data_IF_212540210954
#
_entry.id   IF_212540210954
#
_cell.length_a   1.000
_cell.length_b   1.000
_cell.length_c   1.000
_cell.angle_alpha   90.00
_cell.angle_beta   90.00
_cell.angle_gamma   90.00
#
_symmetry.space_group_name_H-M   'P 1'
#
loop_
_entity.id
_entity.type
_entity.pdbx_description
1 polymer ?
#
# COMPACT_ATOMS: atom_id res chain seq x y z
N UNK A 1 -6.97 25.52 -4.97
CA UNK A 1 -7.76 24.66 -3.26
C UNK A 1 -7.61 23.16 -4.16
N UNK A 2 -6.67 22.47 -3.91
CA UNK A 2 -6.46 21.05 -4.61
C UNK A 2 -7.88 20.41 -4.75
N UNK A 3 -8.61 20.25 -3.58
CA UNK A 3 -9.67 19.79 -3.45
C UNK A 3 -10.86 20.15 -4.63
N UNK A 4 -10.99 21.33 -4.67
CA UNK A 4 -11.97 22.03 -5.69
C UNK A 4 -11.41 21.67 -7.35
N UNK A 5 -10.22 21.82 -7.38
CA UNK A 5 -9.45 21.54 -8.60
C UNK A 5 -10.01 20.08 -9.35
N UNK A 6 -10.08 19.66 -8.27
CA UNK A 6 -10.30 17.90 -8.00
C UNK A 6 -11.75 17.58 -8.42
N UNK A 7 -12.62 18.28 -7.95
CA UNK A 7 -14.04 18.18 -8.32
C UNK A 7 -14.74 19.23 -9.45
N UNK A 8 -13.49 20.26 -10.00
CA UNK A 8 -13.75 20.74 -11.09
C UNK A 8 -13.63 20.11 -12.24
N UNK A 9 -12.28 19.18 -12.25
CA UNK A 9 -11.73 18.61 -13.10
C UNK A 9 -12.48 17.09 -13.82
N UNK A 10 -13.04 16.26 -12.23
CA UNK A 10 -14.17 15.45 -12.46
C UNK A 10 -15.61 15.93 -13.08
N UNK A 11 -15.64 16.90 -13.19
CA UNK A 11 -16.98 17.75 -13.53
C UNK A 11 -16.93 17.44 -15.12
N UNK A 12 -15.27 17.67 -15.49
CA UNK A 12 -15.31 17.94 -16.81
C UNK A 12 -15.42 16.24 -17.24
N UNK A 13 -15.38 15.33 -16.55
CA UNK A 13 -15.53 14.02 -17.35
C UNK A 13 -16.63 13.41 -17.01
N UNK A 14 -17.77 14.41 -16.21
CA UNK A 14 -19.36 13.72 -16.48
C UNK A 14 -19.28 12.91 -14.66
N UNK A 15 -18.26 13.01 -14.27
CA UNK A 15 -18.24 12.62 -12.83
C UNK A 15 -18.47 13.58 -11.62
N UNK A 16 -19.06 13.22 -10.59
CA UNK A 16 -19.53 14.36 -9.26
C UNK A 16 -18.71 13.61 -8.02
N UNK A 17 -18.38 14.13 -7.49
CA UNK A 17 -17.51 14.28 -6.42
C UNK A 17 -18.81 13.91 -4.69
N UNK A 18 -19.17 12.94 -4.30
CA UNK A 18 -20.48 13.23 -2.86
C UNK A 18 -19.92 13.62 -1.94
N UNK A 19 -19.74 14.97 -1.55
CA UNK A 19 -19.00 14.83 -0.41
C UNK A 19 -19.35 14.07 1.37
N UNK A 20 -20.70 13.59 1.42
CA UNK A 20 -21.54 12.62 2.26
C UNK A 20 -20.94 11.09 1.97
N UNK A 21 -20.74 10.58 0.85
CA UNK A 21 -20.04 9.45 0.68
C UNK A 21 -19.08 9.31 0.65
N UNK A 22 -17.89 10.14 0.35
CA UNK A 22 -16.53 10.62 0.28
C UNK A 22 -15.91 10.45 1.48
N UNK A 23 -15.03 10.17 1.83
CA UNK A 23 -14.11 10.45 3.27
C UNK A 23 -12.46 10.70 2.55
N UNK A 24 -12.14 11.80 3.30
CA UNK A 24 -10.84 12.34 3.57
C UNK A 24 -10.10 11.34 4.49
N UNK A 25 -8.86 10.89 3.83
CA UNK A 25 -8.06 9.76 4.57
C UNK A 25 -6.46 10.56 4.49
N UNK A 26 -6.12 10.52 5.65
CA UNK A 26 -5.09 10.85 6.75
C UNK A 26 -3.98 10.17 6.63
N UNK A 27 -2.79 10.13 6.09
CA UNK A 27 -1.50 9.04 6.83
C UNK A 27 -0.70 9.60 7.20
N UNK A 28 -0.50 9.01 8.65
CA UNK A 28 0.68 10.10 9.51
C UNK A 28 0.72 11.77 9.91
N UNK A 29 -0.39 11.80 9.20
CA UNK A 29 -0.75 13.24 9.40
C UNK A 29 -2.53 13.50 10.18
N UNK A 30 -2.54 14.52 10.81
CA UNK A 30 -3.56 15.10 10.95
C UNK A 30 -4.41 16.59 9.95
N UNK A 31 -5.37 16.76 9.37
CA UNK A 31 -5.93 17.83 9.06
C UNK A 31 -6.04 19.07 10.29
N UNK A 32 -5.20 20.23 10.10
CA UNK A 32 -5.41 21.74 10.97
C UNK A 32 -6.41 22.05 10.12
N UNK A 33 -6.68 21.95 8.71
CA UNK A 33 -8.26 22.53 8.34
C UNK A 33 -9.22 21.00 7.78
N UNK A 34 -10.18 21.89 8.29
CA UNK A 34 -11.27 21.24 7.36
C UNK A 34 -11.54 20.63 6.03
N UNK A 35 -11.54 20.42 5.64
CA UNK A 35 -11.88 19.91 3.83
C UNK A 35 -13.59 20.11 3.41
N UNK A 36 -13.62 21.37 2.30
CA UNK A 36 -14.83 21.27 2.01
C UNK A 36 -15.09 21.39 0.60
N UNK A 37 -15.61 20.61 0.01
CA UNK A 37 -16.17 20.45 -1.65
C UNK A 37 -17.67 21.27 -1.64
N UNK A 38 -17.48 21.96 -2.79
CA UNK A 38 -19.03 22.35 -2.63
C UNK A 38 -19.99 23.02 -1.76
N UNK A 39 -19.45 23.30 -0.52
CA UNK A 39 -20.15 23.74 1.05
C UNK A 39 -20.04 22.27 1.70
N UNK A 40 -20.27 21.20 1.14
CA UNK A 40 -20.08 20.50 2.05
C UNK A 40 -18.92 19.81 2.50
N UNK A 41 -18.84 19.68 3.92
CA UNK A 41 -17.54 19.66 4.81
C UNK A 41 -17.37 17.55 4.84
N UNK A 42 -16.27 17.24 4.13
CA UNK A 42 -15.86 16.12 4.35
C UNK A 42 -15.49 14.96 5.32
N UNK A 43 -15.64 14.32 5.72
CA UNK A 43 -15.47 13.58 6.87
C UNK A 43 -13.76 13.00 6.66
N UNK A 44 -13.71 13.09 7.83
CA UNK A 44 -11.98 12.69 7.71
C UNK A 44 -11.74 11.33 8.86
N UNK A 45 -10.74 10.64 8.27
CA UNK A 45 -10.37 9.80 9.20
C UNK A 45 -8.86 9.44 8.84
N UNK A 46 -7.85 9.47 10.01
CA UNK A 46 -6.57 9.57 10.28
C UNK A 46 -5.85 7.95 10.29
N UNK A 47 -5.21 7.66 10.09
CA UNK A 47 -4.44 6.23 10.11
C UNK A 47 -2.92 6.72 10.39
N UNK A 48 -2.40 5.80 11.14
CA UNK A 48 -1.01 6.09 11.64
C UNK A 48 -0.36 4.48 10.74
N UNK A 49 0.23 4.87 9.99
CA UNK A 49 0.62 3.68 8.61
C UNK A 49 2.35 3.57 9.52
N UNK A 50 2.93 2.99 10.97
CA UNK A 50 4.09 2.64 11.30
C UNK A 50 4.75 1.84 10.00
N UNK A 51 5.78 2.64 9.54
CA UNK A 51 6.21 1.98 8.28
C UNK A 51 7.48 1.26 8.92
N UNK A 52 8.08 1.37 9.97
CA UNK A 52 9.02 0.44 10.65
C UNK A 52 7.97 -1.00 11.33
N UNK A 53 7.08 -0.74 11.87
CA UNK A 53 6.22 -2.09 11.86
C UNK A 53 5.85 -2.93 10.59
N UNK A 54 5.45 -2.29 9.44
CA UNK A 54 5.35 -2.88 8.08
C UNK A 54 6.73 -3.67 7.63
N UNK A 55 8.01 -2.85 8.16
CA UNK A 55 8.80 -3.54 7.43
C UNK A 55 9.36 -4.53 7.99
N UNK A 56 9.15 -4.13 9.70
CA UNK A 56 9.56 -5.44 10.21
C UNK A 56 8.65 -6.95 10.35
N UNK A 57 7.38 -6.89 9.77
CA UNK A 57 6.85 -7.62 9.12
C UNK A 57 6.79 -8.62 8.35
N UNK A 58 7.36 -7.54 6.96
CA UNK A 58 7.28 -7.75 5.75
C UNK A 58 9.31 -9.05 5.68
N UNK A 59 10.16 -8.52 6.64
CA UNK A 59 11.05 -8.84 6.86
C UNK A 59 11.13 -10.10 7.49
N UNK A 60 10.12 -10.40 8.65
CA UNK A 60 9.80 -11.35 9.48
C UNK A 60 8.98 -12.56 8.38
N UNK A 61 8.00 -12.19 7.38
CA UNK A 61 7.43 -13.30 6.44
C UNK A 61 8.62 -13.60 5.56
N UNK A 62 8.95 -12.84 4.60
CA UNK A 62 10.54 -13.41 3.92
C UNK A 62 11.37 -14.09 4.61
N UNK A 63 12.02 -14.19 5.90
CA UNK A 63 12.78 -14.61 6.46
C UNK A 63 12.13 -16.41 6.42
N UNK A 64 10.58 -16.53 7.01
CA UNK A 64 9.97 -17.88 7.30
C UNK A 64 9.88 -17.95 5.90
N UNK A 65 10.09 -17.58 4.57
CA UNK A 65 9.06 -17.72 3.14
C UNK A 65 10.94 -18.45 3.11
N UNK A 66 12.05 -17.99 3.18
CA UNK A 66 13.44 -18.24 3.15
C UNK A 66 13.86 -19.87 3.71
N UNK A 67 13.30 -19.75 4.80
CA UNK A 67 13.22 -20.97 5.80
C UNK A 67 12.44 -22.04 5.46
N UNK A 68 11.45 -21.88 4.77
CA UNK A 68 10.64 -23.07 4.26
C UNK A 68 11.50 -23.50 2.79
N UNK A 69 12.25 -22.67 1.98
CA UNK A 69 12.93 -23.37 0.89
C UNK A 69 14.40 -23.96 1.40
N UNK A 70 14.10 -24.32 2.45
CA UNK A 70 15.80 -24.81 2.76
C UNK A 70 15.35 -26.15 2.34
N UNK A 71 15.01 -26.95 2.10
CA UNK A 71 14.88 -28.27 1.30
C UNK A 71 15.29 -27.82 0.06
N UNK A 72 14.52 -27.30 -0.48
CA UNK A 72 14.53 -26.88 -1.84
C UNK A 72 16.20 -26.20 -2.73
N UNK A 73 16.66 -25.60 -1.92
CA UNK A 73 18.34 -24.81 -1.47
C UNK A 73 19.14 -26.46 -1.46
N UNK A 74 18.93 -27.52 -0.51
CA UNK A 74 20.23 -28.83 -0.66
C UNK A 74 19.64 -29.79 -1.61
N UNK A 75 18.56 -29.12 -2.03
CA UNK A 75 17.99 -30.54 -3.10
C UNK A 75 19.13 -30.81 -4.61
N UNK A 76 19.52 -31.45 -4.91
CA UNK A 76 20.16 -31.21 -6.22
C UNK A 76 19.51 -31.77 -7.49
N UNK A 77 18.16 -31.40 -7.31
CA UNK A 77 16.92 -31.89 -8.24
C UNK A 77 16.66 -30.89 -9.29
N UNK A 78 16.73 -29.13 -8.52
CA UNK A 78 16.77 -28.00 -8.98
C UNK A 78 17.59 -27.41 -9.59
N UNK A 79 17.72 -27.13 -10.81
CA UNK A 79 19.05 -26.09 -11.22
C UNK A 79 18.88 -25.07 -10.24
N UNK A 80 20.37 -24.34 -10.51
CA UNK A 80 20.42 -22.80 -9.77
C UNK A 80 19.53 -22.31 -10.38
N UNK A 81 18.87 -22.07 -11.64
CA UNK A 81 18.05 -20.99 -12.05
C UNK A 81 16.69 -21.23 -11.33
N UNK A 82 16.00 -22.09 -11.49
CA UNK A 82 15.28 -22.17 -10.89
C UNK A 82 14.86 -22.29 -9.76
N UNK A 83 15.60 -22.08 -8.71
CA UNK A 83 16.38 -21.87 -7.21
C UNK A 83 15.88 -20.42 -7.23
N UNK A 84 16.56 -19.76 -8.26
CA UNK A 84 16.87 -18.14 -7.92
C UNK A 84 15.57 -17.63 -8.03
N UNK A 85 14.48 -17.98 -9.67
CA UNK A 85 13.60 -17.28 -9.96
C UNK A 85 12.16 -17.81 -8.52
N UNK A 86 12.53 -19.24 -7.92
CA UNK A 86 11.60 -19.36 -6.73
C UNK A 86 11.77 -18.19 -5.44
N UNK A 87 13.22 -18.06 -5.27
CA UNK A 87 13.51 -17.18 -4.38
C UNK A 87 13.59 -15.92 -4.94
N UNK A 88 13.25 -15.58 -5.72
CA UNK A 88 12.36 -14.08 -6.42
C UNK A 88 11.04 -13.77 -6.44
N UNK A 89 10.26 -14.91 -6.78
CA UNK A 89 8.72 -14.93 -6.28
C UNK A 89 8.27 -15.36 -5.04
N UNK A 90 9.24 -15.92 -4.10
CA UNK A 90 8.62 -16.45 -2.36
C UNK A 90 9.10 -15.29 -1.53
N UNK A 91 10.69 -15.13 -2.08
CA UNK A 91 11.32 -14.28 -0.83
C UNK A 91 11.27 -12.28 -1.13
N UNK A 92 11.95 -12.46 -2.62
CA UNK A 92 12.07 -10.80 -3.10
C UNK A 92 10.70 -10.24 -3.28
N UNK A 93 9.56 -10.89 -3.70
CA UNK A 93 8.57 -10.24 -3.84
C UNK A 93 7.55 -9.57 -2.74
N UNK A 94 7.49 -10.38 -1.77
CA UNK A 94 6.53 -10.00 -0.51
C UNK A 94 7.91 -8.72 0.04
N UNK A 95 9.27 -9.06 0.13
CA UNK A 95 9.54 -7.27 0.65
C UNK A 95 9.78 -6.77 -0.39
N UNK A 96 9.43 -6.11 -1.44
CA UNK A 96 9.17 -5.34 -2.95
C UNK A 96 7.77 -4.96 -2.80
N UNK A 97 6.91 -6.07 -2.07
CA UNK A 97 5.29 -5.18 -2.74
C UNK A 97 4.89 -5.02 -1.52
N UNK A 98 4.84 -4.33 -0.47
CA UNK A 98 4.83 -3.90 0.82
C UNK A 98 4.86 -2.46 0.56
N UNK A 99 4.82 -2.03 -0.43
CA UNK A 99 4.57 -0.21 -0.92
C UNK A 99 3.58 0.08 -1.70
N UNK A 100 2.67 -0.99 -1.54
CA UNK A 100 1.18 -0.82 -2.16
C UNK A 100 0.29 -0.68 -0.97
N UNK A 101 0.42 0.96 -0.33
CA UNK A 101 -0.70 1.18 0.81
C UNK A 101 -0.60 2.92 0.08
#
# INVERSE_FOLDING_TARGET
>A
MKTQDLANNAKLTGQYINGTKNKAMCINTELDTPITIDGTQIDTTSTVIDTQKSIKNRLAKAKSDFARLRQVWKSTIYSNETKLELFNSVVKAPLMNGSEC
#
